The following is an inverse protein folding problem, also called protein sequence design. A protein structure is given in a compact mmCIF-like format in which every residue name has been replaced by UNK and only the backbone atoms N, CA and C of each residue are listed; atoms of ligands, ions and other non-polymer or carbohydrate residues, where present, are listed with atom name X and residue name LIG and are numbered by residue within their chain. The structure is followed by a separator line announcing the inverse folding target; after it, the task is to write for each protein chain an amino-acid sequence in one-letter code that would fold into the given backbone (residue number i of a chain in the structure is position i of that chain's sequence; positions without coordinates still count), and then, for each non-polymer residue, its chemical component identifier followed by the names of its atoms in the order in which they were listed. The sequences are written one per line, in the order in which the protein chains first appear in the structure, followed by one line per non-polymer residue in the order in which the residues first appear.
data_IF_858294892748
#
_entry.id   IF_858294892748
#
_cell.length_a   1.000
_cell.length_b   1.000
_cell.length_c   1.000
_cell.angle_alpha   90.00
_cell.angle_beta   90.00
_cell.angle_gamma   90.00
#
_symmetry.space_group_name_H-M   'P 1'
#
loop_
_entity.id
_entity.type
_entity.pdbx_description
1 polymer ?
#
# COMPACT_ATOMS: atom_id res chain seq x y z
N UNK A 1 42.35 30.22 -16.46
CA UNK A 1 40.26 30.89 -16.75
C UNK A 1 39.61 29.92 -16.93
N UNK A 2 39.82 29.28 -18.17
CA UNK A 2 38.67 28.21 -18.81
C UNK A 2 38.23 27.19 -17.76
N UNK A 3 38.99 26.43 -16.67
CA UNK A 3 38.71 25.58 -15.72
C UNK A 3 37.65 25.99 -14.82
N UNK A 4 37.88 27.50 -14.24
CA UNK A 4 37.23 28.26 -13.16
C UNK A 4 35.81 28.59 -14.02
N UNK A 5 35.71 28.98 -15.46
CA UNK A 5 34.62 29.13 -15.70
C UNK A 5 33.86 27.85 -15.93
N UNK A 6 34.71 26.95 -16.37
CA UNK A 6 33.66 25.31 -16.48
C UNK A 6 33.26 24.83 -14.80
N UNK A 7 34.46 25.20 -13.63
CA UNK A 7 33.43 24.84 -12.35
C UNK A 7 32.34 26.02 -12.10
N UNK A 8 32.22 27.46 -12.60
CA UNK A 8 31.25 27.67 -12.13
C UNK A 8 29.53 27.84 -12.92
N UNK A 9 29.81 27.52 -13.55
CA UNK A 9 28.71 26.75 -14.96
C UNK A 9 28.25 25.80 -14.29
N UNK A 10 28.96 24.54 -13.63
CA UNK A 10 28.79 23.33 -13.47
C UNK A 10 27.91 23.25 -11.99
N UNK A 11 28.62 24.23 -11.64
CA UNK A 11 27.69 25.01 -9.71
C UNK A 11 26.18 25.46 -9.96
N UNK A 12 26.08 26.57 -11.21
CA UNK A 12 25.44 27.23 -11.38
C UNK A 12 23.93 26.18 -11.94
N UNK A 13 24.28 24.88 -12.71
CA UNK A 13 23.67 23.71 -13.12
C UNK A 13 22.92 22.75 -12.22
N UNK A 14 23.81 22.20 -11.22
CA UNK A 14 23.62 21.87 -10.23
C UNK A 14 22.75 22.33 -8.97
N UNK A 15 22.89 24.14 -8.95
CA UNK A 15 21.82 24.81 -8.55
C UNK A 15 20.39 24.66 -9.01
N UNK A 16 20.22 25.09 -9.63
CA UNK A 16 19.13 24.82 -10.81
C UNK A 16 18.29 23.63 -10.85
N UNK A 17 19.37 22.49 -10.99
CA UNK A 17 18.39 21.40 -10.31
C UNK A 17 18.22 21.22 -9.22
N UNK A 18 19.25 21.33 -8.27
CA UNK A 18 18.61 20.85 -6.88
C UNK A 18 17.18 22.11 -6.61
N UNK A 19 17.43 23.10 -6.99
CA UNK A 19 16.13 24.33 -6.72
C UNK A 19 15.23 23.37 -7.64
N UNK A 20 14.91 23.01 -8.67
CA UNK A 20 13.98 22.52 -9.37
C UNK A 20 13.58 21.03 -8.70
N UNK A 21 14.17 20.51 -8.10
CA UNK A 21 13.61 19.28 -7.15
C UNK A 21 12.92 19.54 -6.24
N UNK A 22 13.47 20.25 -5.43
CA UNK A 22 13.13 20.99 -4.05
C UNK A 22 12.02 21.87 -4.58
N UNK A 23 11.52 22.80 -5.60
CA UNK A 23 9.83 23.18 -5.85
C UNK A 23 9.15 22.04 -6.08
N UNK A 24 9.46 20.92 -6.65
CA UNK A 24 8.73 19.76 -7.19
C UNK A 24 8.42 18.95 -6.01
N UNK A 25 9.19 18.80 -4.78
CA UNK A 25 9.00 18.12 -3.81
C UNK A 25 7.77 18.79 -2.69
N UNK A 26 8.21 20.43 -2.55
CA UNK A 26 7.80 21.36 -1.89
C UNK A 26 5.93 21.19 -2.65
N UNK A 27 6.21 21.16 -4.07
CA UNK A 27 4.43 21.10 -4.80
C UNK A 27 3.51 19.89 -4.55
N UNK A 28 4.62 18.37 -4.41
CA UNK A 28 4.21 17.39 -3.98
C UNK A 28 3.38 17.39 -2.59
N UNK A 29 4.49 17.95 -1.72
CA UNK A 29 3.80 18.05 -0.55
C UNK A 29 2.80 18.98 -0.25
N UNK A 30 2.32 20.18 -1.19
CA UNK A 30 0.97 21.06 -0.67
C UNK A 30 0.38 20.01 -1.57
N UNK A 31 0.29 19.44 -2.45
CA UNK A 31 -0.74 18.81 -3.20
C UNK A 31 -0.95 17.46 -1.99
N UNK A 32 -0.46 16.96 -2.06
CA UNK A 32 -0.99 15.73 -0.82
C UNK A 32 -1.77 16.19 0.19
N UNK A 33 -1.56 17.02 0.67
CA UNK A 33 -2.44 18.25 1.65
C UNK A 33 -3.62 18.65 1.39
N UNK A 34 -3.83 19.40 0.18
CA UNK A 34 -5.07 20.00 0.25
C UNK A 34 -5.74 19.08 -1.05
N UNK A 35 -5.46 17.69 -1.76
CA UNK A 35 -6.32 16.90 -2.49
C UNK A 35 -6.72 15.85 -1.32
N UNK A 36 -8.13 15.98 -2.01
CA UNK A 36 -9.27 15.09 -1.09
C UNK A 36 -8.46 13.73 -1.38
N UNK A 37 -8.87 12.64 -0.19
CA UNK A 37 -8.06 11.39 -0.40
C UNK A 37 -9.89 10.86 -1.15
N UNK A 38 -9.35 9.79 -2.58
CA UNK A 38 -10.74 9.56 -3.03
C UNK A 38 -11.19 8.70 -1.81
N UNK A 39 -12.59 8.81 -2.27
CA UNK A 39 -13.55 7.74 -1.17
C UNK A 39 -13.64 6.67 -1.87
N UNK A 40 -12.69 5.86 -1.05
CA UNK A 40 -12.68 4.40 -1.40
C UNK A 40 -14.34 3.97 -1.25
N UNK A 41 -14.96 3.20 -2.12
CA UNK A 41 -16.37 2.55 -2.24
C UNK A 41 -16.39 1.82 -1.24
N UNK A 42 -17.89 1.79 -0.71
CA UNK A 42 -18.45 0.87 0.66
C UNK A 42 -17.60 -0.57 0.45
N UNK A 43 -16.79 -1.05 1.47
CA UNK A 43 -16.06 -2.06 1.43
C UNK A 43 -17.00 -2.68 2.87
N UNK A 44 -17.24 -4.00 2.61
CA UNK A 44 -17.90 -4.89 3.92
C UNK A 44 -17.18 -5.87 3.66
N UNK A 45 -16.17 -6.33 5.15
CA UNK A 45 -15.18 -7.15 5.61
C UNK A 45 -16.43 -8.70 5.75
N UNK A 46 -17.79 -8.25 5.98
CA UNK A 46 -19.22 -9.35 6.39
C UNK A 46 -19.52 -9.87 5.18
N UNK A 47 -19.55 -8.90 4.27
CA UNK A 47 -19.78 -9.33 2.38
C UNK A 47 -18.34 -10.30 1.77
N UNK A 48 -17.21 -9.95 2.31
CA UNK A 48 -15.75 -10.53 1.74
C UNK A 48 -16.32 -11.83 2.19
N UNK A 49 -15.96 -12.22 3.48
CA UNK A 49 -16.29 -13.47 4.04
C UNK A 49 -17.21 -14.45 4.17
N UNK A 50 -17.95 -13.92 3.73
CA UNK A 50 -19.48 -14.42 2.89
C UNK A 50 -19.27 -15.24 1.68
N UNK A 51 -18.77 -14.27 1.31
CA UNK A 51 -18.47 -14.74 -0.77
C UNK A 51 -17.23 -15.81 -0.55
N UNK A 52 -16.03 -15.54 -0.07
CA UNK A 52 -14.88 -15.72 -0.40
C UNK A 52 -14.58 -17.35 0.69
N UNK A 53 -14.81 -16.87 2.18
CA UNK A 53 -14.77 -17.60 3.07
C UNK A 53 -15.20 -19.01 3.06
N UNK A 54 -14.33 -20.32 2.92
CA UNK A 54 -15.52 -21.67 2.80
C UNK A 54 -15.70 -21.81 4.39
N UNK A 55 -17.41 -22.66 4.25
CA UNK A 55 -18.20 -22.56 5.58
C UNK A 55 -17.40 -22.89 6.40
N UNK A 56 -17.05 -24.15 6.26
CA UNK A 56 -15.95 -24.66 7.46
C UNK A 56 -14.88 -24.04 8.40
N UNK A 57 -14.35 -22.76 7.79
CA UNK A 57 -13.43 -22.32 8.01
C UNK A 57 -14.21 -21.37 9.03
N UNK A 58 -15.17 -20.90 8.63
CA UNK A 58 -15.95 -19.36 9.79
C UNK A 58 -16.28 -20.65 11.01
N UNK A 59 -16.53 -21.83 11.32
CA UNK A 59 -16.64 -22.37 12.43
C UNK A 59 -15.46 -22.64 13.45
N UNK A 60 -14.14 -22.64 12.52
CA UNK A 60 -12.99 -22.69 13.18
C UNK A 60 -11.91 -21.30 13.77
N UNK A 61 -12.26 -19.60 12.54
CA UNK A 61 -11.70 -18.87 12.88
C UNK A 61 -12.57 -18.11 13.35
N UNK A 62 -13.94 -18.20 13.30
CA UNK A 62 -15.38 -16.79 13.53
C UNK A 62 -15.24 -16.18 12.09
N UNK A 63 -16.38 -15.52 12.62
CA UNK A 63 -16.99 -14.21 12.15
C UNK A 63 -16.37 -12.87 12.30
N UNK A 64 -16.10 -12.81 13.16
CA UNK A 64 -16.07 -11.61 14.64
C UNK A 64 -14.46 -10.46 13.88
N UNK A 65 -15.71 -8.97 13.58
CA UNK A 65 -14.32 -8.55 13.82
C UNK A 65 -13.82 -7.80 14.77
N UNK A 66 -13.80 -8.97 15.71
CA UNK A 66 -12.95 -8.73 17.12
C UNK A 66 -11.77 -9.40 16.69
N UNK A 67 -10.50 -8.27 16.93
CA UNK A 67 -9.39 -8.86 17.03
C UNK A 67 -9.21 -9.51 18.23
N UNK A 68 -8.92 -10.79 18.09
CA UNK A 68 -8.51 -11.61 19.59
C UNK A 68 -8.61 -12.93 19.21
N UNK A 69 -7.59 -13.70 18.89
CA UNK A 69 -8.26 -15.33 19.72
C UNK A 69 -8.18 -15.37 21.44
N UNK A 70 -8.78 -15.98 21.39
CA UNK A 70 -9.38 -16.54 22.93
C UNK A 70 -8.17 -17.13 23.72
N UNK A 71 -7.02 -17.40 23.52
CA UNK A 71 -6.41 -18.43 24.03
C UNK A 71 -4.81 -17.52 24.23
N UNK A 72 -4.78 -16.43 23.55
CA UNK A 72 -3.54 -15.56 23.64
C UNK A 72 -2.28 -16.24 22.86
N UNK A 73 -2.56 -16.87 21.72
CA UNK A 73 -1.59 -17.13 20.72
C UNK A 73 -2.02 -16.44 20.09
N UNK A 74 -0.93 -15.70 19.37
CA UNK A 74 -1.04 -14.60 17.91
C UNK A 74 -0.69 -15.40 16.97
N UNK A 75 -1.49 -16.08 16.14
CA UNK A 75 -0.93 -16.79 14.97
C UNK A 75 -0.10 -16.30 14.13
N UNK A 76 0.61 -17.22 13.75
CA UNK A 76 2.04 -16.59 13.20
C UNK A 76 1.53 -15.95 11.57
N UNK A 77 2.25 -15.12 11.09
CA UNK A 77 1.92 -14.44 9.52
C UNK A 77 1.86 -15.48 8.50
N UNK A 78 3.00 -16.92 9.17
CA UNK A 78 3.18 -17.70 8.03
C UNK A 78 1.79 -18.43 7.95
N UNK A 79 1.12 -19.43 8.87
CA UNK A 79 -0.07 -19.70 9.42
C UNK A 79 -1.24 -19.22 8.93
N UNK A 80 -1.08 -17.50 9.01
CA UNK A 80 -2.27 -17.03 8.36
C UNK A 80 -2.22 -16.77 6.62
N UNK A 81 -1.12 -16.83 6.33
CA UNK A 81 -0.55 -16.69 4.60
C UNK A 81 -1.38 -18.26 4.21
N UNK A 82 -0.91 -19.14 4.58
CA UNK A 82 -1.67 -20.89 4.44
C UNK A 82 -2.87 -20.96 4.12
N UNK A 83 -3.61 -20.72 4.97
CA UNK A 83 -5.01 -21.24 5.45
C UNK A 83 -6.10 -20.10 5.13
N UNK A 84 -5.61 -18.70 5.49
CA UNK A 84 -6.65 -17.58 5.31
C UNK A 84 -6.41 -16.09 4.74
N UNK A 85 -5.50 -16.54 3.58
CA UNK A 85 -5.31 -15.39 3.03
C UNK A 85 -6.12 -15.68 1.52
N UNK A 86 -7.10 -14.74 1.18
CA UNK A 86 -7.87 -15.17 -0.10
C UNK A 86 -7.58 -14.27 -1.11
N UNK A 87 -7.78 -14.77 -2.26
CA UNK A 87 -6.99 -13.98 -3.64
C UNK A 87 -8.59 -13.59 -4.56
N UNK A 88 -9.30 -12.13 -4.72
CA UNK A 88 -10.55 -11.48 -5.05
C UNK A 88 -10.43 -11.13 -6.02
N UNK A 89 -11.34 -10.31 -6.59
CA UNK A 89 -11.54 -9.37 -7.48
C UNK A 89 -11.30 -8.01 -7.07
N UNK A 90 -10.41 -7.22 -7.39
CA UNK A 90 -10.19 -6.17 -6.90
C UNK A 90 -11.20 -4.88 -7.11
N UNK A 91 -12.45 -5.60 -7.90
CA UNK A 91 -13.96 -4.56 -7.58
C UNK A 91 -14.27 -4.84 -6.17
N UNK A 92 -14.00 -6.25 -6.01
CA UNK A 92 -14.95 -6.48 -4.28
C UNK A 92 -14.23 -5.70 -3.48
N UNK A 93 -13.36 -5.87 -3.17
CA UNK A 93 -12.43 -4.53 -2.34
C UNK A 93 -12.16 -3.22 -2.73
N UNK A 94 -12.90 -3.03 -3.59
CA UNK A 94 -13.04 -1.15 -3.64
C UNK A 94 -11.61 -0.84 -4.46
N UNK A 95 -10.84 -1.45 -5.63
CA UNK A 95 -9.81 -1.21 -5.89
C UNK A 95 -8.40 -1.47 -4.84
N UNK A 96 -8.65 -1.80 -3.80
CA UNK A 96 -7.59 -1.60 -2.96
C UNK A 96 -6.54 -2.64 -3.48
N UNK A 97 -5.12 -3.02 -2.90
CA UNK A 97 -4.67 -4.25 -3.40
C UNK A 97 -4.79 -5.26 -2.42
N UNK A 98 -4.89 -5.02 -1.07
CA UNK A 98 -5.21 -6.13 -0.41
C UNK A 98 -6.05 -5.07 1.24
N UNK A 99 -6.51 -6.09 1.98
CA UNK A 99 -7.49 -6.12 3.28
C UNK A 99 -7.33 -7.12 3.63
N UNK A 100 -6.93 -6.76 5.19
CA UNK A 100 -7.48 -7.54 6.37
C UNK A 100 -8.79 -7.47 7.04
N UNK A 101 -9.66 -8.11 6.93
CA UNK A 101 -11.19 -8.42 7.68
C UNK A 101 -10.74 -9.29 8.67
N UNK A 102 -11.30 -8.99 9.74
CA UNK A 102 -11.17 -9.84 11.00
C UNK A 102 -9.59 -10.48 10.83
N UNK A 103 -10.19 -12.00 11.43
CA UNK A 103 -9.18 -13.36 10.92
C UNK A 103 -8.97 -13.75 9.71
N UNK A 104 -9.53 -13.04 8.54
CA UNK A 104 -8.83 -13.09 7.34
C UNK A 104 -8.02 -12.23 6.34
N UNK A 105 -7.72 -12.41 5.46
CA UNK A 105 -6.98 -11.03 4.57
C UNK A 105 -7.59 -11.56 2.75
N UNK A 106 -7.65 -10.81 2.43
CA UNK A 106 -8.27 -10.92 0.78
C UNK A 106 -6.89 -9.76 0.30
N UNK A 107 -6.81 -10.45 -1.61
CA UNK A 107 -5.85 -9.36 -1.69
C UNK A 107 -6.34 -9.53 -3.21
N UNK A 108 -5.58 -8.41 -3.79
CA UNK A 108 -6.21 -8.50 -5.41
C UNK A 108 -5.89 -9.17 -6.58
N UNK A 109 -6.58 -10.25 -6.98
CA UNK A 109 -5.64 -11.25 -8.12
C UNK A 109 -5.25 -10.26 -9.79
N UNK A 110 -5.80 -8.58 -9.59
CA UNK A 110 -5.03 -8.30 -10.65
C UNK A 110 -3.75 -7.51 -10.47
N UNK A 111 -3.19 -7.88 -9.64
CA UNK A 111 -2.05 -7.51 -9.04
C UNK A 111 -1.27 -8.52 -9.94
N UNK A 112 0.45 -8.15 -10.36
CA UNK A 112 1.62 -9.47 -10.50
C UNK A 112 1.90 -10.02 -9.37
N UNK A 113 2.24 -11.18 -9.91
CA UNK A 113 2.95 -12.33 -8.88
C UNK A 113 3.45 -11.56 -7.94
N UNK A 114 4.44 -11.18 -7.95
CA UNK A 114 5.16 -10.81 -6.52
C UNK A 114 4.53 -9.59 -5.70
N UNK A 115 3.96 -8.72 -6.45
CA UNK A 115 3.06 -7.55 -5.62
C UNK A 115 2.21 -8.77 -4.86
N UNK A 116 1.21 -9.62 -5.38
CA UNK A 116 0.47 -10.58 -4.67
C UNK A 116 1.07 -10.71 -3.59
N UNK A 117 2.47 -11.35 -3.80
CA UNK A 117 3.05 -12.00 -2.35
C UNK A 117 3.37 -11.51 -1.44
N UNK A 118 3.43 -9.85 -1.76
CA UNK A 118 4.21 -8.81 -0.80
C UNK A 118 2.99 -8.47 -0.10
N UNK A 119 1.44 -8.36 -1.10
CA UNK A 119 0.25 -7.94 -0.17
C UNK A 119 -0.41 -8.74 0.83
N UNK A 120 0.17 -10.37 0.06
CA UNK A 120 -0.72 -11.39 1.13
C UNK A 120 0.22 -11.27 2.06
N UNK A 121 1.87 -11.54 2.36
CA UNK A 121 2.81 -11.31 3.78
C UNK A 121 2.01 -9.85 4.29
N UNK A 122 1.89 -8.51 3.78
CA UNK A 122 1.41 -7.39 4.40
C UNK A 122 -0.35 -7.93 5.12
N UNK A 123 -1.14 -8.05 4.63
CA UNK A 123 -2.14 -8.45 5.45
C UNK A 123 -2.18 -9.46 6.09
N UNK A 124 -1.07 -10.59 5.68
CA UNK A 124 -1.32 -11.66 6.66
C UNK A 124 -0.53 -11.13 8.23
N UNK A 125 0.48 -10.28 8.34
CA UNK A 125 0.68 -9.28 9.28
C UNK A 125 -0.24 -8.59 10.42
N UNK A 126 -1.21 -8.42 9.39
CA UNK A 126 -2.48 -7.25 10.19
C UNK A 126 -3.37 -8.48 10.82
N UNK A 127 -3.55 -9.57 10.11
CA UNK A 127 -4.47 -10.65 10.51
C UNK A 127 -3.44 -11.27 12.08
N UNK A 128 -2.49 -11.39 11.79
CA UNK A 128 -1.61 -11.82 12.97
C UNK A 128 -1.37 -10.77 13.65
N UNK A 129 -2.08 -9.65 14.16
CA UNK A 129 -2.24 -8.90 15.47
C UNK A 129 -1.09 -7.95 15.29
N UNK A 130 -0.72 -7.53 13.75
CA UNK A 130 0.46 -6.36 13.62
C UNK A 130 -0.41 -5.13 13.17
N UNK A 131 -0.48 -3.99 14.46
CA UNK A 131 -1.36 -2.91 13.87
C UNK A 131 -0.94 -1.96 13.32
N UNK A 132 0.75 -1.55 13.36
CA UNK A 132 1.46 -0.59 12.72
C UNK A 132 1.63 -0.70 11.08
N UNK A 133 0.70 -0.03 10.23
CA UNK A 133 1.47 0.21 8.89
C UNK A 133 2.86 0.30 8.68
N UNK A 134 3.15 0.60 9.56
CA UNK A 134 5.36 1.05 9.27
C UNK A 134 5.13 -0.11 9.54
N UNK A 135 5.63 -0.67 10.87
CA UNK A 135 6.18 -2.15 10.72
C UNK A 135 5.61 -3.08 10.03
N UNK A 136 4.54 -3.29 9.69
CA UNK A 136 3.94 -4.56 8.80
C UNK A 136 4.25 -4.12 7.33
N UNK A 137 4.36 -2.84 6.51
CA UNK A 137 5.26 -2.56 5.25
C UNK A 137 6.91 -3.16 5.55
N UNK A 138 7.48 -2.99 6.61
CA UNK A 138 9.55 -2.95 6.70
C UNK A 138 9.37 -4.45 6.97
N UNK A 139 8.10 -5.07 7.62
CA UNK A 139 8.78 -6.91 7.86
C UNK A 139 8.46 -7.14 6.37
N UNK A 140 6.85 -6.94 5.82
CA UNK A 140 6.78 -7.80 5.01
C UNK A 140 7.74 -7.09 3.37
N UNK A 141 8.51 -5.72 3.77
CA UNK A 141 8.96 -5.55 2.10
C UNK A 141 10.27 -6.23 2.63
N UNK A 142 10.99 -6.47 3.72
CA UNK A 142 11.93 -7.08 3.82
C UNK A 142 12.25 -8.56 3.27
N UNK A 143 10.99 -8.98 3.84
CA UNK A 143 10.66 -10.89 2.85
C UNK A 143 10.48 -10.60 1.52
N UNK A 144 10.09 -9.71 1.08
CA UNK A 144 9.28 -9.64 -0.32
C UNK A 144 9.57 -8.13 -1.14
N UNK A 145 10.83 -7.94 -0.70
CA UNK A 145 11.19 -6.69 -1.36
C UNK A 145 10.90 -5.84 -3.04
N UNK A 146 11.16 -7.25 -4.00
CA UNK A 146 10.90 -7.17 -5.28
C UNK A 146 9.13 -6.88 -5.37
N UNK A 147 8.30 -7.48 -4.42
CA UNK A 147 6.83 -7.48 -4.53
C UNK A 147 6.63 -6.12 -3.90
N UNK A 148 7.03 -5.68 -2.89
CA UNK A 148 6.65 -4.47 -2.49
C UNK A 148 7.11 -2.91 -3.29
N UNK A 149 8.07 -3.26 -4.00
CA UNK A 149 8.45 -2.04 -5.64
C UNK A 149 7.04 -2.53 -6.91
N UNK A 150 7.02 -3.59 -6.93
CA UNK A 150 5.89 -4.06 -7.96
C UNK A 150 4.76 -3.81 -7.40
N UNK A 151 4.45 -3.54 -6.01
CA UNK A 151 3.06 -3.24 -5.16
C UNK A 151 2.83 -1.31 -6.15
N UNK A 152 4.18 -0.94 -5.60
CA UNK A 152 4.42 0.48 -5.76
C UNK A 152 3.81 0.89 -7.18
N UNK A 153 5.27 0.20 -7.93
CA UNK A 153 4.93 0.68 -9.51
C UNK A 153 3.03 0.52 -10.30
N UNK A 154 2.67 -0.77 -9.65
CA UNK A 154 1.32 -0.93 -10.28
C UNK A 154 0.24 -0.31 -9.85
N UNK A 155 0.13 0.41 -8.33
CA UNK A 155 -0.90 1.40 -8.05
C UNK A 155 -0.21 3.01 -8.51
N UNK A 156 0.95 3.34 -9.07
CA UNK A 156 1.28 4.34 -9.71
C UNK A 156 0.38 4.20 -11.65
N UNK A 157 0.82 3.05 -11.62
CA UNK A 157 0.28 2.80 -13.36
C UNK A 157 -1.24 2.68 -13.04
N UNK A 158 -1.88 1.89 -12.05
CA UNK A 158 -3.19 2.07 -11.91
C UNK A 158 -3.97 2.79 -11.84
N UNK A 159 -3.42 3.87 -10.91
CA UNK A 159 -3.90 5.43 -10.60
C UNK A 159 -3.83 6.28 -12.16
N UNK A 160 -2.63 6.10 -12.35
CA UNK A 160 -2.53 6.84 -14.13
C UNK A 160 -3.37 6.45 -15.13
N UNK A 161 -3.88 5.25 -15.18
CA UNK A 161 -4.30 4.58 -16.73
C UNK A 161 -5.95 5.20 -15.90
N UNK A 162 -6.52 5.01 -15.40
CA UNK A 162 -7.86 5.38 -14.32
C UNK A 162 -8.14 7.00 -13.34
N UNK A 163 -7.46 7.78 -13.88
CA UNK A 163 -7.63 9.21 -13.51
C UNK A 163 -7.85 9.95 -15.01
N UNK A 164 -8.28 11.26 -14.37
CA UNK A 164 -9.12 12.07 -15.78
C UNK A 164 -8.03 12.76 -16.11
N UNK A 165 -7.57 13.82 -16.87
CA UNK A 165 -6.13 14.76 -17.06
C UNK A 165 -6.32 15.76 -15.88
N UNK A 166 -7.63 16.15 -15.79
CA UNK A 166 -7.73 17.69 -14.97
C UNK A 166 -7.47 17.04 -13.21
N UNK A 167 -7.55 15.56 -13.07
CA UNK A 167 -7.41 15.11 -11.48
C UNK A 167 -6.27 15.27 -11.69
N UNK A 168 -5.19 14.95 -12.96
CA UNK A 168 -3.66 14.74 -12.58
C UNK A 168 -2.50 14.96 -11.59
N UNK A 169 -2.54 16.67 -11.01
CA UNK A 169 -2.35 16.93 -9.54
C UNK A 169 -2.51 16.44 -8.37
N UNK A 170 -4.10 15.98 -8.83
CA UNK A 170 -3.98 15.08 -6.94
C UNK A 170 -3.24 13.89 -7.22
N UNK A 171 -3.61 13.28 -8.45
CA UNK A 171 -2.70 11.96 -8.33
C UNK A 171 -1.79 12.08 -8.17
N UNK A 172 -0.54 12.74 -8.27
CA UNK A 172 0.74 12.99 -8.04
C UNK A 172 0.75 13.21 -6.32
N UNK A 173 -0.08 14.32 -6.09
CA UNK A 173 -0.31 14.20 -4.35
C UNK A 173 -0.21 12.60 -3.79
N UNK A 174 -1.34 12.37 -4.01
CA UNK A 174 -1.69 11.10 -3.68
C UNK A 174 -0.89 9.74 -3.55
N UNK A 175 0.00 9.96 -4.85
CA UNK A 175 0.91 8.86 -5.10
C UNK A 175 2.38 9.24 -4.53
N UNK A 176 2.69 10.53 -4.14
CA UNK A 176 3.71 11.15 -2.60
C UNK A 176 3.27 10.86 -1.77
N UNK A 177 1.90 10.54 -1.40
CA UNK A 177 1.43 10.11 0.07
C UNK A 177 1.73 8.64 0.25
N UNK A 178 1.85 7.77 -0.86
CA UNK A 178 1.89 6.32 -1.10
C UNK A 178 3.33 5.97 -0.63
N UNK A 179 3.86 6.83 -1.46
CA UNK A 179 5.11 6.27 -1.82
C UNK A 179 6.14 6.94 -0.59
N UNK A 180 5.75 7.88 0.46
CA UNK A 180 5.60 8.00 1.70
C UNK A 180 5.43 6.94 2.87
N UNK A 181 4.05 6.37 2.37
CA UNK A 181 3.46 5.12 3.18
C UNK A 181 4.25 4.23 3.42
N UNK A 182 4.82 3.63 2.26
CA UNK A 182 5.78 2.57 1.95
C UNK A 182 7.26 2.26 2.02
N UNK A 183 7.95 3.40 1.77
CA UNK A 183 8.84 3.73 2.01
C UNK A 183 9.57 4.93 3.16
N UNK A 184 8.95 5.57 3.95
CA UNK A 184 9.03 6.22 5.11
C UNK A 184 8.83 6.04 6.34
N UNK A 185 7.36 5.15 6.22
CA UNK A 185 6.32 4.79 7.45
C UNK A 185 5.43 5.74 7.82
N UNK A 186 5.58 7.35 7.28
CA UNK A 186 4.59 8.27 7.02
C UNK A 186 3.11 7.99 6.09
N UNK A 187 2.64 7.01 6.66
CA UNK A 187 0.99 7.06 6.96
C UNK A 187 0.13 7.01 7.53
N UNK A 188 -0.62 8.23 7.60
CA UNK A 188 -1.94 9.23 9.14
C UNK A 188 -0.90 9.28 10.26
N UNK A 189 -0.80 10.67 10.37
CA UNK A 189 -1.74 11.63 11.17
C UNK A 189 -3.13 11.97 10.64
#
# INVERSE_FOLDING_TARGET
MRAWLRRLGRKKIVMIILSVILLGIVSLEILSRICPVRPRGNLSCAVLIARYVPSGMLSQYGYSNRMFMPDGSVDSAAEVLKDRVFEVDGRDIAGLNGIACGSYAFVSRSLPQEARKYVALHEAYHVAGMTSETAVNYKAGANEPLGMVMTVIYSLWYGASHTAPWDYPCLCGGDWRLLKTYFMGMGRG
#
